data_IF_463772093304
#
_entry.id   IF_463772093304
#
_cell.length_a   1.000
_cell.length_b   1.000
_cell.length_c   1.000
_cell.angle_alpha   90.00
_cell.angle_beta   90.00
_cell.angle_gamma   90.00
#
_symmetry.space_group_name_H-M   'P 1'
#
loop_
_entity.id
_entity.type
_entity.pdbx_description
1 polymer ?
#
# COMPACT_ATOMS: atom_id res chain seq x y z
N UNK A 1 17.82 -19.33 12.63
CA UNK A 1 16.05 -19.37 11.69
C UNK A 1 15.31 -18.99 12.02
N UNK A 2 15.17 -19.91 13.41
CA UNK A 2 13.53 -19.04 14.34
C UNK A 2 13.68 -18.22 14.37
N UNK A 3 14.07 -17.29 15.15
CA UNK A 3 13.59 -15.53 15.37
C UNK A 3 13.23 -14.90 14.73
N UNK A 4 13.73 -15.08 12.91
CA UNK A 4 13.49 -14.76 11.39
C UNK A 4 11.89 -14.62 11.40
N UNK A 5 11.33 -15.72 11.67
CA UNK A 5 9.69 -16.70 11.21
C UNK A 5 8.76 -16.10 12.28
N UNK A 6 9.20 -16.11 13.55
CA UNK A 6 8.95 -15.32 14.58
C UNK A 6 7.77 -14.27 14.51
N UNK A 7 9.12 -13.12 13.88
CA UNK A 7 8.79 -11.60 13.74
C UNK A 7 7.59 -11.56 12.79
N UNK A 8 8.01 -12.70 11.77
CA UNK A 8 6.35 -12.44 10.81
C UNK A 8 5.00 -13.09 11.34
N UNK A 9 5.40 -13.81 12.06
CA UNK A 9 4.44 -15.27 12.88
C UNK A 9 3.18 -13.74 14.06
N UNK A 10 4.21 -13.18 14.71
CA UNK A 10 3.77 -11.97 15.68
C UNK A 10 3.66 -11.19 15.01
N UNK A 11 3.78 -11.08 13.81
CA UNK A 11 3.21 -9.51 12.59
C UNK A 11 1.16 -9.84 12.60
N UNK A 12 1.36 -11.52 12.13
CA UNK A 12 0.10 -11.89 11.80
C UNK A 12 -0.93 -12.31 12.88
N UNK A 13 -0.27 -12.35 14.09
CA UNK A 13 -1.13 -12.42 15.36
C UNK A 13 -1.66 -11.17 16.02
N UNK A 14 -0.83 -10.35 15.88
CA UNK A 14 -1.37 -8.71 16.22
C UNK A 14 -2.27 -8.07 15.30
N UNK A 15 -2.10 -8.76 13.97
CA UNK A 15 -3.37 -7.96 12.90
C UNK A 15 -4.13 -8.74 13.11
N UNK A 16 -4.31 -9.86 13.13
CA UNK A 16 -5.44 -10.65 13.43
C UNK A 16 -6.37 -10.38 14.75
N UNK A 17 -5.63 -10.10 15.62
CA UNK A 17 -6.24 -9.47 16.91
C UNK A 17 -7.06 -8.28 16.20
N UNK A 18 -6.61 -7.26 16.14
CA UNK A 18 -6.60 -6.01 15.25
C UNK A 18 -7.62 -5.87 14.14
N UNK A 19 -7.53 -6.89 13.56
CA UNK A 19 -8.71 -7.15 12.59
C UNK A 19 -9.86 -7.80 13.54
N UNK A 20 -10.10 -8.58 14.42
CA UNK A 20 -10.66 -9.60 15.60
C UNK A 20 -11.89 -7.97 15.98
N UNK A 21 -10.90 -7.02 16.72
CA UNK A 21 -11.22 -6.12 17.30
C UNK A 21 -11.96 -4.87 16.74
N UNK A 22 -11.74 -4.68 15.53
CA UNK A 22 -12.42 -3.94 14.87
C UNK A 22 -13.97 -4.24 13.88
N UNK A 23 -13.62 -5.92 13.73
CA UNK A 23 -15.32 -6.33 13.50
C UNK A 23 -15.81 -6.47 14.44
N UNK A 24 -15.01 -5.98 15.89
CA UNK A 24 -15.91 -5.97 17.41
C UNK A 24 -16.89 -4.43 17.55
N UNK A 25 -16.08 -3.48 17.08
CA UNK A 25 -16.16 -2.62 16.91
C UNK A 25 -15.52 -2.47 19.06
N UNK A 26 -14.45 -3.18 19.13
CA UNK A 26 -13.85 -2.65 20.40
C UNK A 26 -12.79 -1.81 20.16
N UNK A 27 -12.84 -0.79 20.18
CA UNK A 27 -11.81 0.42 20.57
C UNK A 27 -10.93 0.53 21.37
N UNK A 28 -10.70 -0.06 22.62
CA UNK A 28 -10.00 -0.55 23.49
C UNK A 28 -8.81 -1.38 22.81
N UNK A 29 -8.96 -2.77 22.33
CA UNK A 29 -8.39 -3.54 21.80
C UNK A 29 -7.53 -3.39 20.35
N UNK A 30 -8.50 -2.02 19.69
CA UNK A 30 -7.87 -1.37 18.74
C UNK A 30 -6.97 -0.35 18.56
N UNK A 31 -7.01 0.74 19.85
CA UNK A 31 -6.32 1.05 19.97
C UNK A 31 -5.08 0.60 20.61
N UNK A 32 -4.86 -0.64 20.96
CA UNK A 32 -3.79 -1.46 21.63
C UNK A 32 -2.80 -1.94 20.29
N UNK A 33 -3.56 -2.54 19.86
CA UNK A 33 -2.92 -3.20 18.65
C UNK A 33 -2.80 -2.88 17.25
N UNK A 34 -3.64 -2.09 16.75
CA UNK A 34 -3.59 -0.91 15.58
C UNK A 34 -2.00 -0.14 15.38
N UNK A 35 -1.11 0.30 16.54
CA UNK A 35 -0.04 0.96 16.74
C UNK A 35 1.00 -0.10 16.25
N UNK A 36 0.80 -1.64 17.06
CA UNK A 36 2.26 -2.20 17.01
C UNK A 36 2.28 -3.05 16.02
N UNK A 37 1.33 -3.04 14.81
CA UNK A 37 1.95 -3.73 13.30
C UNK A 37 2.83 -3.06 12.54
N UNK A 38 2.71 -1.62 12.77
CA UNK A 38 4.08 -1.19 11.71
C UNK A 38 5.43 -1.20 12.53
N UNK A 39 5.39 -1.02 13.80
CA UNK A 39 6.62 -1.21 14.63
C UNK A 39 7.25 -2.87 14.26
N UNK A 40 6.44 -3.59 14.35
CA UNK A 40 6.56 -4.89 14.43
C UNK A 40 7.49 -5.19 12.75
N UNK A 41 6.62 -4.70 11.61
CA UNK A 41 7.44 -4.62 10.39
C UNK A 41 8.09 -4.45 10.36
N UNK A 42 8.67 -2.54 11.09
CA UNK A 42 10.53 -2.32 10.90
C UNK A 42 11.17 -2.82 11.83
N UNK A 43 11.19 -3.56 12.60
CA UNK A 43 11.82 -4.40 13.28
C UNK A 43 12.11 -5.68 11.92
N UNK A 44 10.79 -6.22 11.50
CA UNK A 44 11.20 -7.23 10.77
C UNK A 44 12.28 -6.56 9.62
N UNK A 45 12.12 -5.54 8.92
CA UNK A 45 13.07 -5.13 8.16
C UNK A 45 14.17 -4.69 8.69
N UNK A 46 14.64 -4.47 9.57
CA UNK A 46 16.08 -4.31 10.23
C UNK A 46 16.35 -5.52 10.65
N UNK A 47 15.76 -6.56 10.96
CA UNK A 47 16.75 -7.88 11.12
C UNK A 47 17.69 -8.66 9.62
N UNK A 48 16.43 -8.05 8.62
CA UNK A 48 16.78 -8.54 7.27
C UNK A 48 17.62 -7.87 6.47
N UNK A 49 17.29 -6.94 6.65
CA UNK A 49 18.61 -5.97 5.79
C UNK A 49 19.90 -5.97 6.14
N UNK A 50 20.41 -5.67 8.06
CA UNK A 50 21.63 -5.15 8.44
C UNK A 50 22.07 -4.71 8.05
N UNK A 51 22.70 -4.25 7.10
CA UNK A 51 23.90 -3.60 6.48
C UNK A 51 23.59 -2.33 5.61
N UNK A 52 22.81 -2.34 5.02
CA UNK A 52 21.76 -1.36 3.63
C UNK A 52 20.67 -0.98 3.84
N UNK A 53 20.51 -0.44 5.28
CA UNK A 53 18.85 0.54 5.73
C UNK A 53 18.61 1.66 4.59
N UNK A 54 17.79 1.19 3.86
CA UNK A 54 17.23 2.61 3.04
C UNK A 54 16.50 3.51 3.96
N UNK A 55 16.85 5.03 3.69
CA UNK A 55 16.40 6.02 4.51
C UNK A 55 14.92 5.56 3.88
N UNK A 56 14.75 5.80 2.64
CA UNK A 56 13.40 5.71 1.83
C UNK A 56 12.57 4.72 3.08
N UNK A 57 12.89 3.73 3.11
CA UNK A 57 11.97 2.33 3.79
C UNK A 57 11.79 2.80 5.09
N UNK A 58 12.18 3.73 5.53
CA UNK A 58 12.30 4.18 7.03
C UNK A 58 10.96 4.96 7.29
N UNK A 59 10.95 6.40 6.04
CA UNK A 59 10.53 7.30 6.27
C UNK A 59 9.22 6.99 5.56
N UNK A 60 9.47 6.17 4.76
CA UNK A 60 7.11 5.91 4.40
C UNK A 60 6.95 4.69 5.51
N UNK A 61 7.84 4.05 6.55
CA UNK A 61 7.00 3.56 7.45
C UNK A 61 6.49 4.44 8.03
N UNK A 62 7.21 5.31 8.95
CA UNK A 62 7.22 6.25 9.41
C UNK A 62 5.42 7.09 9.17
N UNK A 63 5.74 7.30 7.96
CA UNK A 63 3.99 8.25 7.20
C UNK A 63 3.33 7.27 6.76
N UNK A 64 3.29 6.06 7.05
CA UNK A 64 2.35 5.09 7.23
C UNK A 64 1.94 4.87 8.57
N UNK A 65 2.42 4.85 9.56
CA UNK A 65 2.00 4.91 11.23
C UNK A 65 1.56 6.02 11.45
N UNK A 66 2.10 7.54 11.02
CA UNK A 66 1.37 8.43 11.38
C UNK A 66 0.28 8.57 10.51
N UNK A 67 -0.38 7.96 9.34
CA UNK A 67 -1.18 7.83 9.11
C UNK A 67 -2.76 7.29 9.66
N UNK A 68 -1.86 5.76 10.14
CA UNK A 68 -2.64 4.98 10.58
C UNK A 68 -3.21 5.55 11.74
N UNK A 69 -2.01 6.00 12.92
CA UNK A 69 -2.91 6.37 13.97
C UNK A 69 -3.29 8.01 13.83
N UNK A 70 -3.62 8.89 12.98
CA UNK A 70 -4.49 9.54 12.47
C UNK A 70 -5.95 9.25 12.13
N UNK A 71 -5.88 7.89 11.26
CA UNK A 71 -7.44 7.94 11.45
C UNK A 71 -8.02 6.68 12.73
N UNK A 72 -7.20 6.36 13.51
CA UNK A 72 -7.18 5.56 14.67
C UNK A 72 -7.98 6.85 15.78
N UNK A 73 -7.34 7.70 15.90
CA UNK A 73 -7.79 9.20 16.77
C UNK A 73 -9.12 9.63 16.42
N UNK A 74 -9.12 9.90 14.98
CA UNK A 74 -10.45 10.73 14.94
C UNK A 74 -10.47 10.71 12.67
N UNK A 75 -11.09 9.19 12.74
CA UNK A 75 -11.52 9.18 11.59
C UNK A 75 -12.28 10.12 10.66
N UNK A 76 -12.70 11.03 11.08
CA UNK A 76 -13.64 11.89 10.25
C UNK A 76 -13.06 13.24 10.27
N UNK A 77 -12.31 13.48 11.14
CA UNK A 77 -11.46 14.84 11.52
C UNK A 77 -10.30 15.14 10.83
N UNK A 78 -9.57 13.86 10.76
CA UNK A 78 -7.92 13.56 10.37
C UNK A 78 -7.91 13.28 9.16
N UNK A 79 -9.08 13.20 8.54
CA UNK A 79 -9.66 12.10 7.37
C UNK A 79 -8.72 12.71 6.03
N UNK A 80 -8.24 14.37 5.69
CA UNK A 80 -7.61 14.61 4.74
C UNK A 80 -5.96 14.42 5.16
N UNK A 81 -5.84 15.01 6.31
CA UNK A 81 -4.29 14.85 6.66
C UNK A 81 -4.06 13.59 6.73
N UNK A 82 -5.01 12.33 6.99
CA UNK A 82 -4.17 10.75 6.95
C UNK A 82 -4.16 10.41 5.69
N UNK A 83 -4.70 11.58 4.66
CA UNK A 83 -4.40 10.66 3.31
C UNK A 83 -3.31 11.23 2.63
N UNK A 84 -2.86 12.91 2.66
CA UNK A 84 -1.62 13.04 2.59
C UNK A 84 -0.19 12.32 3.30
N UNK A 85 -0.26 12.12 4.45
CA UNK A 85 0.42 10.84 5.58
C UNK A 85 0.64 9.60 3.91
N UNK A 86 -0.51 9.47 3.34
CA UNK A 86 -0.33 7.84 2.83
C UNK A 86 -0.03 8.02 1.88
N UNK A 87 -0.30 9.36 1.06
CA UNK A 87 0.29 9.84 -0.17
C UNK A 87 1.84 9.72 -0.34
N UNK A 88 2.95 10.09 0.67
CA UNK A 88 3.72 10.32 0.44
C UNK A 88 4.73 8.83 0.41
N UNK A 89 4.30 7.92 1.08
CA UNK A 89 4.60 6.60 0.57
C UNK A 89 4.64 5.97 -0.28
N UNK A 90 3.35 6.43 -1.23
CA UNK A 90 3.47 5.77 -2.81
C UNK A 90 4.14 6.35 -3.55
N UNK A 91 4.49 7.50 -3.30
CA UNK A 91 5.48 8.49 -4.33
C UNK A 91 6.42 8.08 -4.35
N UNK A 92 6.68 7.91 -2.68
CA UNK A 92 8.01 7.19 -2.71
C UNK A 92 8.45 6.07 -3.26
N UNK A 93 7.22 5.16 -3.22
CA UNK A 93 7.53 3.85 -3.62
C UNK A 93 7.14 3.74 -5.07
N UNK A 94 6.56 4.67 -5.77
CA UNK A 94 6.32 5.01 -7.49
C UNK A 94 7.67 5.63 -7.72
N UNK A 95 8.53 6.52 -7.25
CA UNK A 95 9.70 7.13 -7.23
C UNK A 95 10.45 5.95 -7.43
N UNK A 96 10.50 4.65 -6.22
CA UNK A 96 11.74 3.66 -6.26
C UNK A 96 11.39 2.47 -7.53
N UNK A 97 9.93 1.93 -7.57
CA UNK A 97 9.53 1.09 -8.48
C UNK A 97 9.94 1.80 -10.37
N UNK A 98 9.94 3.09 -10.44
CA UNK A 98 9.73 3.64 -11.65
C UNK A 98 11.45 3.64 -12.06
N UNK A 99 12.17 4.29 -10.90
CA UNK A 99 13.69 4.36 -11.17
C UNK A 99 14.40 2.87 -11.68
N UNK A 100 13.81 2.12 -11.21
CA UNK A 100 14.15 0.69 -11.18
C UNK A 100 13.92 -0.16 -12.92
N UNK A 101 12.44 0.39 -13.04
CA UNK A 101 12.07 0.47 -14.80
C UNK A 101 12.64 1.57 -15.67
N UNK A 102 13.23 2.39 -15.28
CA UNK A 102 13.81 3.01 -16.24
C UNK A 102 15.27 2.79 -16.30
N UNK A 103 16.14 2.05 -15.68
CA UNK A 103 17.20 1.04 -15.90
C UNK A 103 17.23 -0.01 -16.23
N UNK A 104 16.18 -0.89 -16.04
CA UNK A 104 16.05 -2.16 -17.25
C UNK A 104 15.26 -1.72 -18.57
N UNK A 105 14.71 -0.88 -18.56
CA UNK A 105 13.97 0.11 -20.13
C UNK A 105 15.15 0.19 -21.02
N UNK A 106 16.45 0.66 -20.66
CA UNK A 106 17.41 1.31 -21.06
C UNK A 106 18.39 0.15 -21.62
N UNK A 107 18.42 -1.00 -20.82
CA UNK A 107 19.09 -2.23 -21.14
C UNK A 107 18.35 -3.37 -22.24
N UNK A 108 17.25 -3.54 -21.88
CA UNK A 108 16.32 -4.32 -22.70
C UNK A 108 14.97 -3.80 -23.33
N UNK A 109 14.99 -3.76 -25.08
CA UNK A 109 14.13 -3.19 -26.40
C UNK A 109 12.99 -4.01 -25.97
N UNK A 110 12.16 -3.55 -24.84
CA UNK A 110 10.95 -4.12 -24.53
C UNK A 110 9.96 -3.45 -25.73
N UNK A 111 8.91 -4.41 -25.94
CA UNK A 111 7.89 -3.48 -26.89
C UNK A 111 6.85 -3.14 -25.62
N UNK A 112 6.64 -2.03 -25.22
CA UNK A 112 5.52 -1.92 -24.45
C UNK A 112 4.82 -1.72 -24.44
N UNK A 113 4.15 -1.87 -26.17
CA UNK A 113 2.73 -2.64 -26.42
C UNK A 113 2.78 -4.16 -26.15
N UNK A 114 2.36 -4.62 -25.35
CA UNK A 114 2.24 -5.64 -24.76
C UNK A 114 0.00 -5.23 -24.20
N UNK A 115 -0.19 -6.19 -25.08
CA UNK A 115 -1.89 -6.05 -25.39
C UNK A 115 -2.45 -6.01 -24.14
N UNK A 116 -2.00 -7.55 -23.04
CA UNK A 116 -2.02 -7.21 -21.09
C UNK A 116 -1.71 -5.91 -20.45
N UNK A 117 -0.96 -5.15 -20.34
CA UNK A 117 -0.19 -4.11 -20.14
C UNK A 117 -1.37 -2.38 -20.54
N UNK A 118 -2.16 -2.81 -21.92
CA UNK A 118 -2.83 -1.79 -22.52
C UNK A 118 -4.09 -1.96 -21.86
N UNK A 119 -4.81 -3.62 -21.97
CA UNK A 119 -5.78 -3.94 -21.14
C UNK A 119 -6.43 -3.37 -19.36
N UNK A 120 -4.47 -3.33 -18.79
CA UNK A 120 -4.89 -3.27 -17.86
C UNK A 120 -4.70 -1.54 -17.39
N UNK A 121 -3.98 -0.93 -18.33
CA UNK A 121 -4.24 0.38 -18.53
C UNK A 121 -5.75 0.72 -17.82
N UNK A 122 -6.38 0.15 -19.46
CA UNK A 122 -7.61 0.89 -19.71
C UNK A 122 -8.56 -0.01 -18.69
N UNK A 123 -8.49 -0.88 -18.22
CA UNK A 123 -9.29 -0.98 -17.11
C UNK A 123 -9.06 -0.43 -15.65
N UNK A 124 -7.91 0.28 -15.45
CA UNK A 124 -7.63 1.10 -13.76
C UNK A 124 -8.01 2.60 -14.36
N UNK A 125 -8.05 3.04 -15.28
CA UNK A 125 -8.44 4.35 -16.31
C UNK A 125 -9.83 3.87 -15.71
N UNK A 126 -10.49 3.41 -16.25
CA UNK A 126 -11.90 2.95 -16.33
C UNK A 126 -12.59 3.25 -14.65
N UNK A 127 -11.78 2.18 -14.17
CA UNK A 127 -11.83 2.18 -12.56
C UNK A 127 -11.65 3.46 -12.07
N UNK A 128 -11.05 4.39 -12.19
CA UNK A 128 -10.66 5.10 -11.50
C UNK A 128 -11.48 6.53 -11.87
N UNK A 129 -11.99 6.55 -13.18
CA UNK A 129 -13.27 7.47 -13.82
C UNK A 129 -14.21 7.32 -13.19
N UNK A 130 -14.78 5.92 -12.84
CA UNK A 130 -15.96 5.29 -12.08
C UNK A 130 -16.38 5.69 -10.59
N UNK A 131 -15.00 5.72 -10.03
CA UNK A 131 -14.94 5.90 -8.54
C UNK A 131 -15.14 7.41 -8.59
N UNK A 132 -14.79 8.60 -8.90
CA UNK A 132 -14.26 9.48 -9.34
C UNK A 132 -16.30 10.13 -9.24
N UNK A 133 -16.63 9.65 -10.52
CA UNK A 133 -17.73 9.88 -10.63
C UNK A 133 -19.41 9.35 -10.31
N UNK A 134 -18.65 8.75 -9.31
CA UNK A 134 -19.80 7.92 -8.10
C UNK A 134 -19.44 9.04 -7.15
N UNK A 135 -18.60 9.32 -6.70
CA UNK A 135 -18.38 10.10 -5.27
C UNK A 135 -18.67 11.68 -5.36
N UNK A 136 -20.09 12.05 -4.95
CA UNK A 136 -20.69 13.49 -5.04
C UNK A 136 -19.61 14.24 -4.17
N UNK A 137 -18.30 14.48 -4.45
CA UNK A 137 -17.29 15.74 -3.52
C UNK A 137 -17.69 17.23 -4.31
N UNK A 138 -18.10 17.73 -2.87
CA UNK A 138 -18.16 19.03 -2.51
C UNK A 138 -17.27 19.66 -2.34
N UNK A 139 -16.39 19.10 -1.89
CA UNK A 139 -14.91 20.10 -1.58
C UNK A 139 -13.79 19.79 -2.49
N UNK A 140 -13.07 21.10 -3.13
CA UNK A 140 -12.23 21.29 -4.01
C UNK A 140 -10.82 20.30 -3.62
N UNK A 141 -10.42 20.38 -2.45
CA UNK A 141 -9.11 20.01 -1.45
C UNK A 141 -9.00 18.74 -1.45
N UNK A 142 -10.66 17.86 -0.70
CA UNK A 142 -10.74 16.36 -0.79
C UNK A 142 -10.31 16.11 -2.45
N UNK A 143 -10.99 16.57 -3.79
CA UNK A 143 -11.45 16.34 -4.94
C UNK A 143 -10.13 16.14 -5.74
N UNK A 144 -8.79 16.78 -5.74
CA UNK A 144 -8.23 17.35 -6.00
C UNK A 144 -6.73 15.90 -4.85
N UNK A 145 -7.04 15.70 -3.94
CA UNK A 145 -6.51 14.75 -3.37
C UNK A 145 -6.56 13.48 -3.30
N UNK A 146 -8.25 13.20 -3.80
CA UNK A 146 -8.23 11.80 -3.99
C UNK A 146 -7.72 11.46 -5.65
N UNK A 147 -7.85 12.79 -6.54
CA UNK A 147 -7.61 12.65 -8.01
C UNK A 147 -6.02 12.33 -7.97
N UNK A 148 -5.08 12.97 -7.38
CA UNK A 148 -4.01 13.04 -6.86
C UNK A 148 -3.30 11.48 -6.70
N UNK A 149 -4.53 10.92 -5.54
CA UNK A 149 -3.85 9.62 -5.26
C UNK A 149 -4.34 8.38 -6.04
N UNK A 150 -5.63 8.61 -6.65
CA UNK A 150 -5.58 6.95 -7.57
C UNK A 150 -4.79 7.94 -8.96
N UNK A 151 -4.53 8.60 -9.69
CA UNK A 151 -3.40 8.79 -10.25
C UNK A 151 -1.99 7.95 -10.08
N UNK A 152 -2.03 8.13 -8.51
CA UNK A 152 -0.41 7.47 -7.97
C UNK A 152 -0.61 5.77 -8.30
N UNK A 153 -1.78 5.53 -7.80
CA UNK A 153 -2.35 4.10 -7.70
C UNK A 153 -1.99 3.40 -9.08
N UNK A 154 -2.75 4.30 -9.98
CA UNK A 154 -2.67 3.66 -11.45
C UNK A 154 -1.55 3.92 -12.07
N UNK A 155 -0.39 4.60 -11.57
CA UNK A 155 0.71 4.75 -12.65
C UNK A 155 1.76 4.03 -11.94
N UNK A 156 1.67 3.58 -10.15
CA UNK A 156 2.42 2.54 -9.44
C UNK A 156 1.78 1.44 -10.12
N UNK A 157 0.77 0.87 -10.39
CA UNK A 157 -0.10 -0.86 -11.22
C UNK A 157 0.56 -0.42 -12.48
N UNK A 158 0.46 0.41 -13.15
CA UNK A 158 1.47 0.36 -14.64
C UNK A 158 2.80 -0.36 -14.68
N UNK A 159 3.57 0.53 -13.84
CA UNK A 159 5.18 0.42 -13.67
C UNK A 159 5.18 -0.73 -13.01
N UNK A 160 4.47 -1.63 -11.87
CA UNK A 160 4.76 -2.56 -11.37
C UNK A 160 4.38 -3.99 -12.43
N UNK A 161 3.37 -4.20 -13.20
CA UNK A 161 2.79 -4.84 -14.06
C UNK A 161 4.35 -4.65 -15.35
N UNK A 162 4.22 -3.81 -15.76
CA UNK A 162 5.73 -3.54 -16.47
C UNK A 162 6.54 -4.39 -16.23
N UNK A 163 7.15 -3.91 -15.13
CA UNK A 163 8.37 -4.52 -14.12
C UNK A 163 8.69 -6.04 -13.82
N UNK A 164 7.17 -6.45 -13.56
CA UNK A 164 6.66 -8.03 -13.32
C UNK A 164 7.31 -8.92 -14.60
N UNK A 165 6.55 -8.13 -15.88
CA UNK A 165 6.64 -8.51 -17.02
C UNK A 165 8.03 -8.43 -17.40
N UNK A 166 9.10 -7.77 -17.61
CA UNK A 166 10.41 -7.40 -17.54
C UNK A 166 11.04 -8.45 -17.11
N UNK A 167 11.02 -8.44 -15.60
CA UNK A 167 11.76 -9.12 -14.83
C UNK A 167 11.16 -10.29 -13.84
N UNK A 168 11.04 -11.09 -13.83
CA UNK A 168 10.07 -12.00 -13.44
C UNK A 168 11.00 -12.56 -12.28
N UNK A 169 10.84 -11.69 -10.93
CA UNK A 169 11.39 -12.46 -10.01
C UNK A 169 10.87 -12.09 -8.49
N UNK A 170 11.07 -12.48 -7.87
CA UNK A 170 10.45 -12.56 -6.07
C UNK A 170 10.53 -11.33 -6.18
N UNK A 171 11.21 -10.14 -6.10
CA UNK A 171 11.03 -8.71 -6.14
C UNK A 171 10.10 -8.30 -6.57
N UNK A 172 10.14 -8.13 -7.57
CA UNK A 172 8.71 -7.68 -9.00
C UNK A 172 7.56 -8.21 -8.60
N UNK A 173 7.44 -9.34 -8.45
CA UNK A 173 6.22 -10.18 -7.85
C UNK A 173 5.63 -9.68 -6.74
N UNK A 174 6.61 -9.34 -5.40
CA UNK A 174 5.93 -8.62 -4.27
C UNK A 174 5.94 -7.11 -4.62
N UNK A 175 6.02 -6.49 -5.73
CA UNK A 175 6.19 -5.24 -5.92
C UNK A 175 4.62 -4.99 -6.17
N UNK A 176 3.94 -6.33 -7.57
CA UNK A 176 3.09 -6.26 -8.15
C UNK A 176 1.77 -6.32 -6.87
N UNK A 177 2.17 -7.37 -6.11
CA UNK A 177 1.06 -7.72 -4.90
C UNK A 177 1.08 -6.78 -4.07
N UNK A 178 2.05 -5.50 -3.72
CA UNK A 178 1.59 -5.05 -2.77
C UNK A 178 0.87 -3.30 -3.45
N UNK A 179 1.01 -3.29 -4.70
CA UNK A 179 0.50 -2.40 -5.54
C UNK A 179 -1.10 -3.02 -5.52
N UNK A 180 -1.35 -4.01 -5.77
CA UNK A 180 -2.71 -4.58 -5.84
C UNK A 180 -3.43 -4.21 -4.39
N UNK A 181 -2.66 -4.74 -3.43
CA UNK A 181 -3.37 -5.13 -2.34
C UNK A 181 -3.68 -3.42 -2.21
N UNK A 182 -3.13 -2.45 -1.75
CA UNK A 182 -2.98 -0.76 -1.99
C UNK A 182 -4.24 -0.47 -2.68
N UNK A 183 -4.35 -0.78 -3.97
CA UNK A 183 -5.30 -0.68 -4.74
C UNK A 183 -7.01 -1.49 -3.91
N UNK A 184 -6.82 -2.62 -3.59
CA UNK A 184 -7.78 -2.86 -3.52
C UNK A 184 -8.63 -2.14 -1.62
N UNK A 185 -7.63 -2.09 -1.32
CA UNK A 185 -7.48 -1.73 -0.07
C UNK A 185 -8.11 -0.05 0.17
N UNK A 186 -7.35 0.73 -0.38
CA UNK A 186 -8.25 2.04 -0.95
C UNK A 186 -9.68 2.55 -1.42
N UNK A 187 -9.70 1.25 -2.48
CA UNK A 187 -10.96 1.32 -3.07
C UNK A 187 -12.11 1.60 -1.85
N UNK A 188 -11.93 -0.37 -1.25
CA UNK A 188 -13.05 -0.59 0.00
C UNK A 188 -13.06 0.41 0.88
N UNK A 189 -12.19 1.21 1.08
CA UNK A 189 -11.90 2.30 2.18
C UNK A 189 -12.62 3.70 1.71
N UNK A 190 -12.64 4.26 0.27
CA UNK A 190 -13.54 5.12 0.11
C UNK A 190 -14.84 4.44 -0.27
N UNK A 191 -15.49 3.67 -0.23
CA UNK A 191 -16.58 2.98 -0.79
C UNK A 191 -17.08 2.66 1.01
N UNK A 192 -16.45 2.29 1.88
CA UNK A 192 -16.96 2.31 3.15
C UNK A 192 -16.76 3.67 3.64
N UNK A 193 -16.21 4.76 3.23
CA UNK A 193 -16.49 5.90 3.92
C UNK A 193 -17.63 7.16 3.03
N UNK A 194 -17.67 6.93 2.12
CA UNK A 194 -17.98 7.59 0.89
C UNK A 194 -19.34 7.40 0.60
N UNK A 195 -19.54 5.87 0.53
CA UNK A 195 -21.32 5.15 -0.32
C UNK A 195 -21.99 4.99 0.22
N UNK A 196 -21.29 3.81 1.04
CA UNK A 196 -22.49 3.18 2.58
C UNK A 196 -21.40 2.37 3.19
N UNK A 197 -21.33 2.44 4.28
CA UNK A 197 -20.69 1.67 5.59
C UNK A 197 -20.87 0.40 5.31
N UNK A 198 -20.50 -0.58 5.01
CA UNK A 198 -20.60 -2.06 5.10
C UNK A 198 -19.50 -2.73 5.52
N UNK A 199 -19.94 -3.73 7.11
CA UNK A 199 -19.13 -4.80 7.27
C UNK A 199 -17.81 -5.41 6.53
N UNK A 200 -18.39 -5.30 5.14
CA UNK A 200 -17.82 -6.36 3.93
C UNK A 200 -16.58 -5.46 3.86
N UNK A 201 -17.11 -3.84 3.34
CA UNK A 201 -16.05 -3.21 2.56
C UNK A 201 -14.63 -2.74 4.01
N UNK A 202 -15.34 -2.72 5.00
CA UNK A 202 -14.55 -3.01 6.28
C UNK A 202 -13.35 -3.69 6.37
N UNK A 203 -13.85 -5.27 6.63
CA UNK A 203 -13.44 -6.43 6.46
C UNK A 203 -12.14 -5.98 5.56
N UNK A 204 -12.78 -6.46 3.86
CA UNK A 204 -11.67 -6.11 3.18
C UNK A 204 -10.73 -5.20 2.89
N UNK A 205 -10.98 -3.71 3.05
CA UNK A 205 -10.46 -2.73 3.55
C UNK A 205 -8.74 -3.77 4.58
N UNK A 206 -9.00 -3.81 5.81
CA UNK A 206 -8.55 -3.95 6.60
C UNK A 206 -7.55 -4.90 6.59
N UNK A 207 -8.20 -6.20 5.59
CA UNK A 207 -7.09 -6.92 5.09
C UNK A 207 -5.83 -6.77 4.74
N UNK A 208 -6.83 -6.46 3.24
CA UNK A 208 -5.45 -6.30 2.09
C UNK A 208 -4.54 -5.05 2.45
N UNK A 209 -5.16 -3.90 3.77
CA UNK A 209 -3.87 -3.33 4.27
C UNK A 209 -2.84 -3.72 4.87
N UNK A 210 -3.20 -4.47 5.49
CA UNK A 210 -2.51 -5.13 6.58
C UNK A 210 -1.52 -6.31 5.53
N UNK A 211 -1.76 -6.87 4.33
CA UNK A 211 -1.23 -7.51 3.62
C UNK A 211 0.12 -6.43 2.40
N UNK A 212 -0.68 -5.56 2.33
CA UNK A 212 0.27 -4.55 1.20
C UNK A 212 1.26 -3.74 2.13
N UNK A 213 0.96 -3.82 3.81
CA UNK A 213 2.53 -3.45 4.50
C UNK A 213 3.45 -4.55 4.80
N UNK A 214 3.25 -6.04 4.70
CA UNK A 214 3.72 -6.98 4.50
C UNK A 214 4.28 -7.14 2.95
N UNK A 215 3.94 -7.16 2.00
CA UNK A 215 4.06 -7.05 0.79
C UNK A 215 5.00 -5.82 0.37
N UNK A 216 4.76 -4.79 0.94
CA UNK A 216 6.07 -3.46 0.88
C UNK A 216 7.09 -4.10 1.52
N UNK A 217 7.02 -4.19 2.81
CA UNK A 217 8.44 -4.78 3.29
C UNK A 217 9.28 -5.82 3.25
N UNK A 218 8.22 -6.41 2.48
CA UNK A 218 8.99 -8.03 1.53
C UNK A 218 9.83 -7.36 0.04
N UNK A 219 9.21 -6.75 -0.22
CA UNK A 219 9.59 -5.97 -1.63
C UNK A 219 11.60 -5.38 -0.99
N UNK A 220 11.32 -4.77 -0.70
CA UNK A 220 12.44 -4.19 -0.19
C UNK A 220 13.61 -4.84 0.79
N UNK A 221 13.29 -5.86 1.06
CA UNK A 221 14.00 -6.88 1.90
C UNK A 221 14.96 -7.26 0.63
N UNK A 222 13.75 -7.79 -0.32
CA UNK A 222 14.33 -9.20 -1.56
C UNK A 222 15.39 -7.47 -2.48
N UNK A 223 14.76 -6.28 -2.90
CA UNK A 223 15.59 -5.30 -4.11
C UNK A 223 16.87 -5.71 -2.59
N UNK A 224 17.01 -5.39 -1.34
CA UNK A 224 18.39 -4.86 -0.59
C UNK A 224 19.01 -6.11 -0.83
N UNK A 225 18.85 -7.68 -1.16
CA UNK A 225 19.79 -8.78 -1.19
C UNK A 225 20.13 -8.81 -2.70
N UNK A 226 19.49 -8.52 -3.93
CA UNK A 226 19.95 -8.38 -5.14
C UNK A 226 20.89 -7.05 -5.42
N UNK A 227 20.98 -6.20 -4.81
CA UNK A 227 22.30 -4.90 -4.97
C UNK A 227 23.46 -5.20 -4.00
#
# INVERSE_FOLDING_TARGET
>A
MVKKQFIVILYFLVALIYIIAALLHNESLELIFKPIFIPILFFYYLEKVKKRISYWVLISLCFFYCGEMLTLIGADEFYLQSLVFFLIPYLIFLNIIGNDFLKLFKIEKFSLLNLSVILVACFLVFLLVSVINMLSITNVAESVLIIGYGISLVLMCLISVVFFAIKDCKSSFYALLTVMAFIVSDLFYIFNKKIDSNFVFHFVNLVTQILSYYFYIKFFILRAKNK
#
